data_IF_523163094922
#
_entry.id   IF_523163094922
#
_cell.length_a   1.000
_cell.length_b   1.000
_cell.length_c   1.000
_cell.angle_alpha   90.00
_cell.angle_beta   90.00
_cell.angle_gamma   90.00
#
_symmetry.space_group_name_H-M   'P 1'
#
loop_
_entity.id
_entity.type
_entity.pdbx_description
1 polymer ?
#
# COMPACT_ATOMS: atom_id res chain seq x y z
N UNK A 1 24.03 6.43 -4.14
CA UNK A 1 23.37 7.51 -3.52
C UNK A 1 22.61 7.24 -2.03
N UNK A 2 22.62 7.81 -1.44
CA UNK A 2 21.85 7.79 -0.07
C UNK A 2 20.36 7.90 -0.16
N UNK A 3 19.49 6.85 0.22
CA UNK A 3 17.95 6.97 0.22
C UNK A 3 17.50 7.19 1.38
N UNK A 4 17.13 8.05 1.62
CA UNK A 4 16.61 8.31 3.33
C UNK A 4 14.64 7.98 3.85
N UNK A 5 14.89 6.88 4.16
CA UNK A 5 13.44 6.37 4.28
C UNK A 5 12.82 7.57 5.18
N UNK A 6 11.23 7.78 4.78
CA UNK A 6 10.46 8.50 5.79
C UNK A 6 9.83 7.27 7.10
N UNK A 7 9.17 8.00 8.00
CA UNK A 7 8.50 7.18 9.18
C UNK A 7 7.69 6.33 8.37
N UNK A 8 6.84 6.91 6.87
CA UNK A 8 5.46 5.71 6.46
C UNK A 8 6.71 4.75 5.82
N UNK A 9 7.60 4.78 5.94
CA UNK A 9 8.36 3.56 4.94
C UNK A 9 8.81 3.07 5.74
N UNK A 10 10.00 3.65 7.23
CA UNK A 10 9.96 2.79 8.17
C UNK A 10 8.61 2.11 8.93
N UNK A 11 7.54 2.55 9.16
CA UNK A 11 6.16 1.82 9.61
C UNK A 11 5.90 0.77 8.68
N UNK A 12 6.12 0.70 7.58
CA UNK A 12 5.39 -0.06 6.55
C UNK A 12 6.40 -1.08 6.78
N UNK A 13 7.72 -1.42 6.44
CA UNK A 13 8.85 -2.17 6.76
C UNK A 13 8.30 -3.03 8.24
N UNK A 14 8.27 -2.08 9.56
CA UNK A 14 8.13 -2.95 10.35
C UNK A 14 7.04 -3.56 10.52
N UNK A 15 6.10 -3.71 9.43
CA UNK A 15 4.79 -4.17 9.67
C UNK A 15 5.19 -5.62 8.95
N UNK A 16 5.60 -5.51 7.76
CA UNK A 16 6.10 -6.59 7.07
C UNK A 16 7.32 -7.39 7.77
N UNK A 17 8.15 -7.16 8.41
CA UNK A 17 9.20 -7.74 8.93
C UNK A 17 8.52 -8.18 10.31
N UNK A 18 7.59 -7.79 11.00
CA UNK A 18 6.90 -8.64 12.01
C UNK A 18 6.22 -9.78 11.43
N UNK A 19 5.32 -9.42 10.74
CA UNK A 19 4.67 -10.64 10.03
C UNK A 19 5.22 -11.06 9.02
N UNK A 20 6.42 -11.47 9.09
CA UNK A 20 7.26 -12.67 8.25
C UNK A 20 7.27 -12.66 6.97
N UNK A 21 6.99 -11.65 6.10
CA UNK A 21 6.77 -10.84 4.59
C UNK A 21 8.47 -10.26 4.31
N UNK A 22 9.27 -11.02 3.08
CA UNK A 22 10.10 -10.34 2.99
C UNK A 22 10.49 -10.21 1.39
N UNK A 23 9.61 -10.82 0.62
CA UNK A 23 9.19 -11.20 -0.83
C UNK A 23 8.25 -10.83 -1.76
N UNK A 24 8.65 -10.40 -2.92
CA UNK A 24 6.95 -9.64 -3.67
C UNK A 24 6.32 -10.56 -3.68
N UNK A 25 6.51 -12.24 -3.74
CA UNK A 25 5.42 -13.26 -4.26
C UNK A 25 4.31 -13.27 -3.36
N UNK A 26 4.64 -12.55 -2.05
CA UNK A 26 4.36 -13.09 -0.70
C UNK A 26 3.33 -12.08 -0.62
N UNK A 27 2.90 -10.50 -1.50
CA UNK A 27 1.75 -9.83 -1.38
C UNK A 27 0.63 -9.89 -1.99
N UNK A 28 -0.07 -10.71 -1.32
CA UNK A 28 -1.58 -10.82 -1.46
C UNK A 28 -1.97 -10.22 -0.43
N UNK A 29 -3.35 -10.43 -0.67
CA UNK A 29 -4.76 -10.22 0.27
C UNK A 29 -4.49 -10.69 1.21
N UNK A 30 -4.68 -12.34 1.35
CA UNK A 30 -4.98 -13.49 1.91
C UNK A 30 -4.16 -13.66 2.70
N UNK A 31 -2.85 -13.43 2.58
CA UNK A 31 -1.43 -13.96 2.76
C UNK A 31 -1.70 -12.92 4.27
N UNK A 32 -1.54 -11.68 3.78
CA UNK A 32 -1.01 -10.61 4.51
C UNK A 32 -2.95 -10.49 5.56
N UNK A 33 -4.10 -10.84 5.34
CA UNK A 33 -4.93 -10.62 6.15
C UNK A 33 -4.81 -11.60 7.29
N UNK A 34 -4.35 -13.20 6.87
CA UNK A 34 -4.23 -14.10 7.66
C UNK A 34 -3.24 -14.12 8.65
N UNK A 35 -2.02 -13.52 8.45
CA UNK A 35 -0.82 -12.98 9.29
C UNK A 35 -1.16 -12.14 10.37
N UNK A 36 -1.87 -11.26 9.67
CA UNK A 36 -2.32 -10.14 10.60
C UNK A 36 -3.55 -10.56 11.50
N UNK A 37 -4.27 -11.22 11.29
CA UNK A 37 -5.58 -11.98 12.61
C UNK A 37 -6.28 -11.32 11.92
N UNK A 38 -6.71 -11.05 10.68
CA UNK A 38 -8.14 -9.69 9.76
C UNK A 38 -8.56 -10.93 9.08
N UNK A 39 -10.37 -10.88 10.00
CA UNK A 39 -10.87 -11.39 8.68
C UNK A 39 -11.07 -10.29 7.02
N UNK A 40 -10.84 -11.80 6.15
CA UNK A 40 -11.03 -10.99 4.82
C UNK A 40 -12.31 -11.59 4.22
N UNK A 41 -12.89 -10.80 3.61
CA UNK A 41 -13.92 -11.52 2.41
C UNK A 41 -14.16 -10.65 0.93
N UNK A 42 -15.04 -11.34 0.05
CA UNK A 42 -15.37 -10.85 -1.17
C UNK A 42 -16.50 -10.20 -1.48
N UNK A 43 -17.27 -9.27 -1.45
CA UNK A 43 -18.36 -8.96 -1.63
C UNK A 43 -18.59 -8.56 -3.14
N UNK A 44 -19.56 -8.56 -3.62
CA UNK A 44 -20.61 -7.71 -4.72
C UNK A 44 -21.27 -6.18 -4.05
N UNK A 45 -19.98 -5.57 -4.35
CA UNK A 45 -19.97 -3.67 -3.92
C UNK A 45 -18.54 -3.33 -3.55
N UNK A 46 -18.55 -1.97 -3.25
CA UNK A 46 -17.73 -1.17 -2.87
C UNK A 46 -16.73 -1.90 -1.48
N UNK A 47 -15.67 -1.72 -1.84
CA UNK A 47 -14.39 -2.39 -0.97
C UNK A 47 -14.80 -1.76 0.94
N UNK A 48 -14.54 -2.15 1.97
CA UNK A 48 -14.69 -1.30 3.18
C UNK A 48 -13.97 -2.12 4.26
N UNK A 49 -13.48 -1.43 4.92
CA UNK A 49 -13.22 -2.08 6.57
C UNK A 49 -14.31 -1.50 7.49
N UNK A 50 -14.09 -2.64 8.50
CA UNK A 50 -14.88 -2.53 9.73
C UNK A 50 -14.23 -3.33 10.90
N UNK A 51 -14.14 -2.68 11.72
CA UNK A 51 -13.95 -3.30 13.54
C UNK A 51 -15.45 -3.56 13.97
N UNK A 52 -15.45 -4.75 14.71
CA UNK A 52 -16.61 -5.29 15.10
C UNK A 52 -16.15 -6.12 16.46
N UNK A 53 -16.01 -5.46 17.57
CA UNK A 53 -15.49 -5.96 18.82
C UNK A 53 -14.44 -6.27 19.03
N UNK A 54 -13.51 -7.60 18.70
CA UNK A 54 -12.48 -7.95 19.02
C UNK A 54 -11.77 -8.14 17.50
N UNK A 55 -12.44 -8.16 16.38
CA UNK A 55 -12.28 -8.71 15.08
C UNK A 55 -12.41 -7.66 14.20
N UNK A 56 -11.05 -7.24 13.33
CA UNK A 56 -10.93 -6.43 11.96
C UNK A 56 -11.59 -7.36 10.96
N UNK A 57 -12.38 -7.03 10.12
CA UNK A 57 -12.96 -7.18 8.68
C UNK A 57 -12.47 -6.41 7.88
N UNK A 58 -11.70 -6.83 6.42
CA UNK A 58 -11.60 -6.41 5.35
C UNK A 58 -12.93 -6.04 4.09
N UNK A 59 -13.67 -6.20 3.87
CA UNK A 59 -14.39 -6.58 3.06
C UNK A 59 -14.12 -5.95 0.83
N UNK A 60 -13.38 -6.87 0.08
CA UNK A 60 -12.98 -6.33 -1.13
C UNK A 60 -14.26 -6.56 -2.42
N UNK A 61 -14.48 -6.00 -3.08
CA UNK A 61 -14.85 -5.92 -4.19
C UNK A 61 -14.34 -6.84 -5.37
N UNK A 62 -15.36 -8.19 -5.38
CA UNK A 62 -15.32 -9.56 -6.15
C UNK A 62 -15.36 -8.82 -7.55
N UNK A 63 -15.10 -8.03 -8.03
CA UNK A 63 -15.64 -7.41 -9.51
C UNK A 63 -14.62 -6.85 -10.18
N UNK A 64 -13.61 -6.22 -8.96
CA UNK A 64 -12.16 -5.55 -9.57
C UNK A 64 -11.29 -6.80 -10.00
N UNK A 65 -10.17 -6.34 -10.36
CA UNK A 65 -8.98 -7.59 -10.81
C UNK A 65 -8.40 -7.38 -9.64
N UNK A 66 -7.45 -8.67 -9.78
CA UNK A 66 -6.76 -8.85 -8.50
C UNK A 66 -5.48 -7.74 -8.33
N UNK A 67 -5.14 -7.42 -8.71
CA UNK A 67 -4.21 -5.76 -9.15
C UNK A 67 -4.88 -4.64 -7.85
N UNK A 68 -5.79 -4.30 -8.64
CA UNK A 68 -7.01 -3.81 -7.75
C UNK A 68 -7.16 -3.88 -6.58
N UNK A 69 -7.71 -5.22 -6.50
CA UNK A 69 -8.46 -5.99 -4.92
C UNK A 69 -7.18 -5.67 -4.26
N UNK A 70 -5.79 -5.77 -4.67
CA UNK A 70 -4.54 -5.54 -4.27
C UNK A 70 -4.45 -3.96 -3.62
N UNK A 71 -4.34 -3.18 -4.28
CA UNK A 71 -4.42 -1.87 -3.72
C UNK A 71 -5.66 -1.27 -2.58
N UNK A 72 -7.07 -1.97 -3.20
CA UNK A 72 -7.93 -1.34 -2.55
C UNK A 72 -7.91 -1.93 -0.63
N UNK A 73 -7.54 -3.32 -0.96
CA UNK A 73 -7.03 -4.40 0.62
C UNK A 73 -5.78 -2.96 1.28
N UNK A 74 -4.43 -2.78 0.56
CA UNK A 74 -4.01 -1.65 1.46
C UNK A 74 -4.46 -0.28 1.98
N UNK A 75 -5.43 -0.18 0.93
CA UNK A 75 -6.05 1.11 1.53
C UNK A 75 -6.86 1.02 2.65
N UNK A 76 -7.75 0.12 2.41
CA UNK A 76 -8.64 -0.67 3.80
C UNK A 76 -7.88 -0.93 5.10
N UNK A 77 -6.43 -1.28 4.84
CA UNK A 77 -5.82 -1.81 5.80
C UNK A 77 -5.05 -0.15 6.86
N UNK A 78 -4.96 0.42 5.46
CA UNK A 78 -4.82 1.91 6.68
C UNK A 78 -5.76 2.20 6.90
N UNK A 79 -7.00 2.23 6.66
CA UNK A 79 -8.04 2.85 7.52
C UNK A 79 -7.84 1.93 9.00
N UNK A 80 -7.84 0.57 9.28
CA UNK A 80 -7.81 -0.26 10.50
C UNK A 80 -6.76 0.17 11.33
N UNK A 81 -5.34 0.51 10.70
CA UNK A 81 -4.12 0.65 11.47
C UNK A 81 -3.80 2.05 11.91
N UNK A 82 -4.65 3.07 10.54
CA UNK A 82 -3.67 4.13 11.57
C UNK A 82 -5.43 5.40 11.80
N UNK A 83 -6.66 4.56 11.62
CA UNK A 83 -7.64 6.48 11.45
C UNK A 83 -8.53 5.37 12.79
N UNK A 84 -9.08 6.22 13.23
CA UNK A 84 -10.06 6.32 14.58
C UNK A 84 -11.26 6.96 14.55
N UNK A 85 -12.62 6.74 14.43
CA UNK A 85 -13.29 7.16 14.33
C UNK A 85 -14.21 6.90 13.60
N UNK A 86 -15.96 7.43 13.48
CA UNK A 86 -16.45 6.92 12.91
C UNK A 86 -16.96 7.71 11.50
N UNK A 87 -16.49 7.90 10.16
CA UNK A 87 -16.42 8.34 9.10
C UNK A 87 -17.45 9.21 8.76
N UNK A 88 -18.58 8.62 9.30
CA UNK A 88 -19.81 9.75 9.27
C UNK A 88 -20.31 10.70 10.36
N UNK A 89 -19.60 11.08 11.26
CA UNK A 89 -19.41 11.93 12.04
C UNK A 89 -17.92 12.63 11.91
N UNK A 90 -16.94 12.74 11.10
CA UNK A 90 -16.09 13.41 11.51
C UNK A 90 -16.30 14.66 10.26
N UNK A 91 -15.55 15.63 10.46
CA UNK A 91 -15.72 16.87 9.93
C UNK A 91 -15.02 16.95 8.44
N UNK A 92 -15.41 16.84 7.19
CA UNK A 92 -14.89 16.98 5.66
C UNK A 92 -13.88 17.05 5.59
N UNK A 93 -12.91 18.07 6.56
CA UNK A 93 -11.71 18.11 6.23
C UNK A 93 -10.58 16.90 6.55
N UNK A 94 -11.50 16.29 7.71
CA UNK A 94 -10.45 15.26 8.59
C UNK A 94 -10.77 14.24 7.52
N UNK A 95 -12.06 13.43 6.87
CA UNK A 95 -12.25 12.82 6.04
C UNK A 95 -10.99 12.73 4.80
N UNK A 96 -11.21 14.16 4.03
CA UNK A 96 -10.28 14.36 3.20
C UNK A 96 -8.61 13.85 3.58
N UNK A 97 -8.35 14.10 4.70
CA UNK A 97 -6.30 13.80 5.16
C UNK A 97 -6.67 12.52 5.28
N UNK A 98 -7.82 11.74 6.17
CA UNK A 98 -7.37 10.24 5.92
C UNK A 98 -7.20 9.41 4.27
N UNK A 99 -8.36 10.26 3.39
CA UNK A 99 -8.34 9.47 2.09
C UNK A 99 -7.01 9.71 1.63
N UNK A 100 -6.58 10.73 1.72
CA UNK A 100 -4.80 11.26 1.16
C UNK A 100 -3.84 10.38 1.72
N UNK A 101 -4.20 10.07 3.15
CA UNK A 101 -3.14 9.28 3.91
C UNK A 101 -3.05 7.71 3.43
N UNK A 102 -4.31 7.59 3.42
CA UNK A 102 -4.69 5.56 2.68
C UNK A 102 -4.52 5.76 1.60
N UNK A 103 -4.39 7.27 0.47
CA UNK A 103 -3.91 6.42 -0.37
C UNK A 103 -2.56 6.37 -1.33
N UNK A 104 -1.86 7.55 0.40
CA UNK A 104 -0.22 6.85 0.13
C UNK A 104 0.21 5.78 0.51
N UNK A 105 -0.48 5.78 1.90
CA UNK A 105 -0.44 4.31 2.36
C UNK A 105 -0.16 3.21 1.65
N UNK A 106 -1.34 3.12 0.97
CA UNK A 106 -1.50 2.24 -0.33
C UNK A 106 -0.49 1.78 -1.01
N UNK A 107 0.15 2.63 -1.97
CA UNK A 107 1.13 2.90 -2.83
C UNK A 107 2.29 2.44 -2.06
N UNK A 108 2.66 3.22 -0.78
CA UNK A 108 4.02 2.51 -0.26
C UNK A 108 3.91 1.09 0.25
N UNK A 109 2.50 0.16 0.76
CA UNK A 109 2.47 -0.80 0.76
C UNK A 109 2.46 -2.03 0.17
N UNK A 110 1.81 -1.47 -1.12
CA UNK A 110 1.76 -2.25 -2.39
C UNK A 110 2.85 -2.27 -3.17
N UNK A 111 3.64 -1.32 -3.05
CA UNK A 111 5.17 -1.35 -3.84
C UNK A 111 6.31 -0.59 -2.39
N UNK A 112 6.59 -1.05 -1.62
CA UNK A 112 7.70 -1.45 -0.25
C UNK A 112 8.91 -1.26 -0.56
N UNK A 113 9.16 -0.09 -0.18
CA UNK A 113 10.71 0.62 -0.51
C UNK A 113 11.64 -0.39 -0.40
N UNK A 114 12.01 -1.21 0.34
CA UNK A 114 12.83 -2.23 0.90
C UNK A 114 12.99 -3.46 0.10
N UNK A 115 11.99 -3.51 -0.97
CA UNK A 115 11.68 -4.56 -1.91
C UNK A 115 11.90 -3.83 -3.17
N UNK A 116 11.42 -2.49 -3.47
CA UNK A 116 11.61 -1.65 -4.81
C UNK A 116 12.79 -1.17 -5.10
N UNK A 117 13.78 -1.04 -3.95
CA UNK A 117 15.19 -1.11 -4.21
C UNK A 117 16.27 -1.95 -4.59
N UNK A 118 15.35 -3.33 -4.53
CA UNK A 118 16.10 -4.74 -5.24
C UNK A 118 15.92 -5.11 -6.40
N UNK A 119 15.24 -4.08 -6.95
CA UNK A 119 14.52 -4.47 -8.28
C UNK A 119 15.90 -3.99 -9.23
N UNK A 120 16.05 -4.60 -10.25
CA UNK A 120 17.03 -4.45 -11.41
C UNK A 120 16.35 -3.77 -12.22
N UNK A 121 16.07 -2.02 -12.55
CA UNK A 121 15.22 -1.52 -13.08
C UNK A 121 16.32 -1.05 -14.33
N UNK A 122 15.44 -0.93 -15.76
CA UNK A 122 15.96 -0.28 -16.53
C UNK A 122 15.64 1.36 -16.96
N UNK A 123 16.78 1.63 -17.85
CA UNK A 123 16.73 3.22 -17.85
C UNK A 123 15.50 3.99 -18.05
N UNK A 124 14.70 2.28 -19.45
CA UNK A 124 13.64 3.28 -20.08
C UNK A 124 12.34 2.89 -19.15
N UNK A 125 11.71 4.46 -19.06
CA UNK A 125 10.62 4.10 -17.70
C UNK A 125 9.35 3.25 -17.69
N UNK A 126 9.33 3.37 -19.06
CA UNK A 126 8.16 2.48 -19.22
C UNK A 126 8.25 0.78 -19.36
N UNK A 127 9.22 0.13 -19.50
CA UNK A 127 9.72 -0.97 -18.94
C UNK A 127 9.87 -1.11 -17.28
N UNK A 128 10.67 0.14 -17.13
CA UNK A 128 10.62 0.07 -15.59
C UNK A 128 9.44 -0.05 -14.47
N UNK A 129 8.29 0.28 -15.02
CA UNK A 129 7.40 0.30 -14.60
C UNK A 129 6.51 -0.85 -14.96
N UNK A 130 6.61 -1.63 -16.13
CA UNK A 130 6.09 -2.57 -16.37
C UNK A 130 6.62 -3.96 -15.32
N UNK A 131 8.15 -4.03 -14.80
CA UNK A 131 8.78 -4.59 -13.70
C UNK A 131 7.89 -4.42 -12.97
N UNK A 132 7.95 -3.14 -12.29
CA UNK A 132 6.95 -2.65 -11.04
C UNK A 132 5.72 -3.42 -10.71
N UNK A 133 5.03 -3.40 -12.15
CA UNK A 133 3.30 -3.54 -11.42
C UNK A 133 3.73 -5.20 -11.58
N UNK A 134 4.31 -6.08 -12.97
CA UNK A 134 4.18 -7.16 -12.80
C UNK A 134 4.64 -7.96 -11.41
N UNK A 135 5.78 -7.10 -10.69
CA UNK A 135 6.41 -7.93 -9.46
C UNK A 135 5.68 -7.52 -8.27
N UNK A 136 5.03 -6.44 -8.29
CA UNK A 136 4.07 -6.34 -6.65
C UNK A 136 2.85 -6.40 -7.33
N UNK A 137 2.16 -6.71 -8.62
CA UNK A 137 0.72 -7.24 -8.73
C UNK A 137 -0.18 -6.42 -8.89
N UNK A 138 0.54 -5.23 -9.29
CA UNK A 138 -0.42 -3.79 -9.23
C UNK A 138 -0.70 -3.31 -10.12
N UNK A 139 -1.80 -2.08 -11.09
CA UNK A 139 -2.01 -1.50 -11.63
C UNK A 139 -1.06 -0.67 -12.66
N UNK A 140 -0.77 -0.55 -13.92
CA UNK A 140 0.71 0.24 -14.89
C UNK A 140 0.42 1.75 -14.01
N UNK A 141 -0.74 2.47 -13.91
CA UNK A 141 -0.61 3.05 -13.57
C UNK A 141 -0.42 3.63 -11.79
N UNK A 142 -0.35 2.93 -11.31
CA UNK A 142 -0.36 3.19 -9.42
C UNK A 142 0.82 2.53 -9.55
N UNK A 143 1.97 1.76 -10.34
CA UNK A 143 3.37 1.77 -10.13
C UNK A 143 3.96 2.73 -10.76
N UNK A 144 3.43 3.21 -11.78
CA UNK A 144 3.97 4.52 -12.51
C UNK A 144 3.78 5.76 -11.31
N UNK A 145 3.23 5.89 -10.49
CA UNK A 145 2.78 6.97 -9.36
C UNK A 145 3.80 6.49 -8.55
N UNK A 146 4.21 5.31 -7.79
CA UNK A 146 4.67 5.45 -6.66
C UNK A 146 6.44 5.54 -7.66
N UNK A 147 6.47 4.80 -8.45
CA UNK A 147 8.08 4.96 -9.02
C UNK A 147 8.40 6.54 -9.25
N UNK A 148 7.48 7.37 -9.69
CA UNK A 148 7.91 8.98 -9.76
C UNK A 148 8.51 9.21 -8.03
N UNK A 149 7.49 9.30 -7.51
CA UNK A 149 7.60 9.30 -5.86
C UNK A 149 9.20 9.03 -5.64
N UNK A 150 9.41 7.64 -5.65
CA UNK A 150 10.36 7.40 -5.35
C UNK A 150 11.56 7.96 -6.49
N UNK A 151 11.55 7.97 -7.26
CA UNK A 151 12.72 8.72 -8.46
C UNK A 151 12.63 10.11 -7.43
N UNK A 152 11.65 10.71 -7.49
CA UNK A 152 11.68 12.36 -6.51
C UNK A 152 12.62 12.17 -5.27
N UNK A 153 11.86 11.15 -4.72
CA UNK A 153 12.81 11.11 -3.20
C UNK A 153 14.49 11.07 -3.31
N UNK A 154 14.58 9.93 -4.06
CA UNK A 154 16.47 10.05 -4.63
C UNK A 154 17.09 11.07 -5.18
N UNK A 155 16.32 12.09 -5.23
CA UNK A 155 16.76 13.19 -6.43
C UNK A 155 16.87 14.25 -5.08
N UNK A 156 16.02 14.76 -4.40
CA UNK A 156 15.62 15.88 -3.32
C UNK A 156 16.86 15.85 -2.47
N UNK A 157 17.91 14.83 -2.26
CA UNK A 157 18.91 14.53 -1.60
C UNK A 157 20.36 14.95 -2.10
N UNK A 158 19.74 15.75 -3.01
CA UNK A 158 20.70 16.13 -4.18
C UNK A 158 20.90 18.21 -3.84
N UNK A 159 19.87 18.80 -3.44
CA UNK A 159 19.87 20.03 -3.13
C UNK A 159 19.84 20.27 -1.88
N UNK A 160 20.25 19.79 -0.91
CA UNK A 160 20.30 19.74 0.57
C UNK A 160 21.43 19.93 1.25
N UNK A 161 22.73 20.46 0.73
CA UNK A 161 23.67 19.96 1.13
C UNK A 161 24.38 21.90 1.15
#
# INVERSE_FOLDING_TARGET
MVYTKTHLEDFIESIYTNIGIYHPRQLTPEEIAARLGLVLDYVDGTSKCVELGQFSLIMLNQNLSSAAQWQEFAHELCHLLRHAGNQHNLPPFFLKMQEWQAKSFALHFCIPTFLLEKLDLTDNKKSAIGIIAQTFGVEYDFAEERLEQWLLQCSIVYYGN
#
